data_IF_067670276039
#
_entry.id   IF_067670276039
#
_cell.length_a   1.000
_cell.length_b   1.000
_cell.length_c   1.000
_cell.angle_alpha   90.00
_cell.angle_beta   90.00
_cell.angle_gamma   90.00
#
_symmetry.space_group_name_H-M   'P 1'
#
loop_
_entity.id
_entity.type
_entity.pdbx_description
1 polymer ?
#
# COMPACT_ATOMS: atom_id res chain seq x y z
N UNK A 1 6.14 -9.30 -20.30
CA UNK A 1 5.51 -7.77 -20.60
C UNK A 1 3.89 -7.92 -19.85
N UNK A 2 3.32 -8.84 -20.35
CA UNK A 2 1.63 -9.16 -19.57
C UNK A 2 2.21 -9.29 -17.72
N UNK A 3 3.29 -10.00 -17.86
CA UNK A 3 3.36 -10.05 -15.95
C UNK A 3 3.99 -8.87 -15.55
N UNK A 4 4.51 -8.10 -15.86
CA UNK A 4 4.44 -6.48 -15.44
C UNK A 4 3.73 -5.91 -15.00
N UNK A 5 2.65 -5.76 -16.15
CA UNK A 5 1.62 -5.09 -16.21
C UNK A 5 0.47 -5.75 -15.24
N UNK A 6 0.27 -6.90 -14.98
CA UNK A 6 -0.25 -7.59 -13.74
C UNK A 6 0.26 -7.42 -11.95
N UNK A 7 1.59 -7.69 -12.19
CA UNK A 7 2.06 -7.15 -11.42
C UNK A 7 1.43 -5.91 -10.61
N UNK A 8 1.93 -4.51 -11.87
CA UNK A 8 1.67 -3.67 -11.31
C UNK A 8 0.30 -3.20 -11.44
N UNK A 9 -0.93 -3.82 -11.74
CA UNK A 9 -2.22 -4.00 -11.22
C UNK A 9 -2.49 -4.20 -10.05
N UNK A 10 -1.89 -5.58 -9.65
CA UNK A 10 -2.40 -6.21 -8.55
C UNK A 10 -1.63 -6.03 -7.07
N UNK A 11 -0.38 -4.94 -6.94
CA UNK A 11 0.62 -4.39 -6.43
C UNK A 11 -0.04 -4.37 -4.30
N UNK A 12 -1.15 -3.58 -4.64
CA UNK A 12 -1.79 -2.57 -3.55
C UNK A 12 -3.28 -3.74 -3.48
N UNK A 13 -3.26 -4.56 -3.71
CA UNK A 13 -4.61 -5.44 -3.47
C UNK A 13 -4.62 -5.74 -2.29
N UNK A 14 -3.50 -5.95 -1.45
CA UNK A 14 -3.97 -6.28 -0.24
C UNK A 14 -3.80 -5.07 0.85
N UNK A 15 -4.07 -4.14 0.65
CA UNK A 15 -4.53 -2.61 1.33
C UNK A 15 -5.51 -3.01 2.05
N UNK A 16 -5.48 -3.12 3.67
CA UNK A 16 -6.66 -2.94 4.59
C UNK A 16 -7.32 -1.83 4.69
N UNK A 17 -8.45 -1.89 5.25
CA UNK A 17 -9.10 -0.25 5.81
C UNK A 17 -8.38 1.11 5.83
N UNK A 18 -7.83 1.79 5.19
CA UNK A 18 -7.30 3.17 5.20
C UNK A 18 -5.58 3.11 5.03
N UNK A 19 -5.72 2.04 4.70
CA UNK A 19 -4.63 1.70 4.04
C UNK A 19 -3.39 1.46 4.72
N UNK A 20 -2.25 2.33 4.54
CA UNK A 20 -1.75 2.49 5.78
C UNK A 20 -1.47 2.59 7.19
N UNK A 21 -2.80 2.78 7.51
CA UNK A 21 -3.56 2.67 8.71
C UNK A 21 -3.30 1.32 9.30
N UNK A 22 -4.13 0.64 8.58
CA UNK A 22 -4.36 -0.77 9.00
C UNK A 22 -3.29 -1.25 9.47
N UNK A 23 -2.27 -1.58 8.72
CA UNK A 23 -0.53 -2.12 8.50
C UNK A 23 0.24 -1.60 9.53
N UNK A 24 0.34 -0.11 9.40
CA UNK A 24 1.35 0.32 10.57
C UNK A 24 1.06 0.59 11.96
N UNK A 25 -0.36 0.95 11.71
CA UNK A 25 -1.03 1.55 13.51
C UNK A 25 -2.07 0.71 13.77
N UNK A 26 -2.78 0.12 12.99
CA UNK A 26 -3.97 -0.73 13.94
C UNK A 26 -3.33 -2.49 14.36
N UNK A 27 -3.25 -3.26 13.14
CA UNK A 27 -2.28 -4.09 13.79
C UNK A 27 -1.38 -4.31 14.45
N UNK A 28 -0.38 -3.68 14.56
CA UNK A 28 0.64 -3.80 15.51
C UNK A 28 0.25 -3.62 16.95
N UNK A 29 -0.60 -2.82 17.42
CA UNK A 29 -1.56 -2.71 18.76
C UNK A 29 -2.28 -3.68 18.82
N UNK A 30 -3.21 -4.61 18.44
CA UNK A 30 -4.12 -5.58 18.36
C UNK A 30 -3.57 -6.89 18.05
N UNK A 31 -2.77 -7.27 17.31
CA UNK A 31 -1.91 -8.40 16.39
C UNK A 31 -0.36 -8.52 17.32
N UNK A 32 -0.01 -8.02 18.19
CA UNK A 32 1.66 -7.96 18.35
C UNK A 32 2.63 -8.77 18.17
N UNK A 33 3.35 -8.49 17.70
CA UNK A 33 4.47 -9.67 16.51
C UNK A 33 4.15 -10.22 15.26
N UNK A 34 2.89 -9.81 14.76
CA UNK A 34 2.52 -9.95 13.74
C UNK A 34 3.91 -9.74 12.53
N UNK A 35 4.16 -10.12 11.64
CA UNK A 35 4.87 -9.71 10.14
C UNK A 35 4.01 -9.40 8.98
N UNK A 36 2.79 -8.91 9.61
CA UNK A 36 1.79 -8.98 8.69
C UNK A 36 2.56 -7.43 7.52
N UNK A 37 1.96 -7.63 6.31
CA UNK A 37 2.20 -6.44 4.97
C UNK A 37 1.24 -6.91 4.31
N UNK A 38 1.03 -5.52 3.39
CA UNK A 38 -0.11 -5.40 2.67
C UNK A 38 0.72 -6.05 1.10
N UNK A 39 1.81 -5.69 0.86
CA UNK A 39 2.59 -6.81 -0.10
C UNK A 39 2.14 -8.50 -0.30
N UNK A 40 2.36 -9.03 1.15
CA UNK A 40 2.21 -10.12 1.69
C UNK A 40 0.72 -11.04 1.41
N UNK A 41 -0.29 -10.24 1.67
CA UNK A 41 -1.55 -9.96 1.79
C UNK A 41 -1.76 -10.04 0.13
N UNK A 42 -1.44 -9.10 -1.14
CA UNK A 42 -1.56 -9.29 -2.13
C UNK A 42 -1.43 -10.08 -2.86
N UNK A 43 -0.23 -11.16 -2.59
CA UNK A 43 0.18 -12.66 -3.06
C UNK A 43 -1.00 -13.38 -2.37
N UNK A 44 -1.33 -13.23 -0.77
CA UNK A 44 -2.10 -14.19 -0.83
C UNK A 44 -3.81 -13.78 -1.80
N UNK A 45 -4.09 -13.21 -1.44
CA UNK A 45 -5.55 -12.74 -2.52
C UNK A 45 -4.99 -12.88 -3.63
N UNK A 46 -4.28 -12.77 -4.57
CA UNK A 46 -3.78 -13.07 -5.57
C UNK A 46 -4.09 -15.00 -5.99
N UNK A 47 -3.23 -15.40 -5.24
CA UNK A 47 -3.59 -16.82 -4.80
C UNK A 47 -4.79 -17.12 -5.13
N UNK A 48 -5.78 -16.70 -4.38
CA UNK A 48 -6.95 -17.06 -3.71
C UNK A 48 -7.62 -16.71 -5.28
N UNK A 49 -7.91 -15.37 -5.94
CA UNK A 49 -8.12 -14.96 -6.93
C UNK A 49 -8.29 -16.40 -8.10
N UNK A 50 -7.15 -16.65 -8.35
CA UNK A 50 -6.85 -17.42 -9.46
C UNK A 50 -7.10 -19.10 -9.06
N UNK A 51 -7.56 -18.88 -7.97
CA UNK A 51 -8.14 -20.55 -7.35
C UNK A 51 -9.35 -20.52 -7.66
N UNK A 52 -9.91 -19.23 -7.02
CA UNK A 52 -11.45 -19.60 -6.87
C UNK A 52 -12.17 -19.23 -8.29
N UNK A 53 -11.52 -18.21 -9.44
CA UNK A 53 -11.51 -18.16 -10.56
C UNK A 53 -11.29 -18.99 -11.76
N UNK A 54 -10.91 -20.50 -10.86
CA UNK A 54 -10.14 -20.98 -11.99
C UNK A 54 -8.88 -20.19 -13.19
N UNK A 55 -8.24 -19.39 -13.27
CA UNK A 55 -7.99 -18.61 -14.02
C UNK A 55 -6.68 -19.46 -14.89
N UNK A 56 -6.96 -19.93 -16.07
CA UNK A 56 -5.76 -20.62 -16.38
C UNK A 56 -4.54 -19.36 -16.70
N UNK A 57 -3.55 -19.67 -16.31
CA UNK A 57 -2.02 -19.21 -15.53
C UNK A 57 -1.14 -20.03 -15.93
N UNK A 58 0.23 -19.70 -16.13
CA UNK A 58 1.19 -20.41 -16.36
C UNK A 58 1.71 -20.43 -14.63
N UNK A 59 2.18 -21.17 -13.59
CA UNK A 59 2.96 -21.56 -12.47
C UNK A 59 4.11 -20.43 -12.48
N UNK A 60 5.07 -20.25 -13.76
CA UNK A 60 5.60 -19.81 -14.02
C UNK A 60 5.93 -17.99 -13.73
N UNK A 61 4.77 -17.99 -14.60
CA UNK A 61 4.20 -16.54 -15.00
C UNK A 61 3.23 -15.66 -13.45
N UNK A 62 2.45 -16.86 -12.90
CA UNK A 62 2.61 -16.58 -11.44
C UNK A 62 3.43 -15.88 -10.42
N UNK A 63 4.12 -17.01 -10.51
CA UNK A 63 5.34 -17.11 -9.54
C UNK A 63 6.03 -15.76 -9.99
N UNK A 64 6.72 -15.01 -10.96
CA UNK A 64 7.31 -14.00 -10.84
C UNK A 64 6.41 -12.91 -11.37
N UNK A 65 4.92 -12.53 -11.37
CA UNK A 65 4.34 -11.73 -10.36
C UNK A 65 4.27 -11.54 -9.17
N UNK A 66 4.10 -12.44 -8.35
CA UNK A 66 4.12 -12.81 -6.95
C UNK A 66 5.30 -11.81 -6.19
N UNK A 67 6.71 -12.40 -7.58
CA UNK A 67 7.83 -11.95 -6.71
C UNK A 67 8.18 -10.31 -7.07
N UNK A 68 7.43 -9.61 -8.17
CA UNK A 68 7.72 -8.76 -8.40
C UNK A 68 7.01 -7.53 -7.26
N UNK A 69 5.89 -8.20 -7.04
CA UNK A 69 4.96 -7.45 -5.83
C UNK A 69 6.45 -7.51 -4.53
N UNK A 70 6.45 -8.29 -4.25
CA UNK A 70 7.09 -8.29 -2.57
C UNK A 70 8.52 -7.83 -3.17
N UNK A 71 9.18 -7.65 -4.53
CA UNK A 71 10.60 -7.07 -4.68
C UNK A 71 10.85 -5.78 -3.76
N UNK A 72 9.75 -5.31 -3.53
CA UNK A 72 10.74 -3.94 -2.48
C UNK A 72 11.01 -4.46 -0.79
N UNK A 73 10.40 -5.24 -0.43
CA UNK A 73 10.31 -5.87 0.76
C UNK A 73 11.28 -7.58 0.94
N UNK A 74 11.23 -8.00 -0.42
CA UNK A 74 11.99 -9.12 0.20
C UNK A 74 12.82 -9.54 -1.24
N UNK A 75 13.76 -8.71 -1.26
CA UNK A 75 15.02 -8.87 -2.16
C UNK A 75 15.78 -10.33 -2.54
N UNK A 76 14.98 -10.78 -3.72
CA UNK A 76 15.35 -12.46 -4.15
C UNK A 76 16.54 -12.85 -4.16
N UNK A 77 17.24 -13.36 -3.30
CA UNK A 77 18.49 -14.21 -3.25
C UNK A 77 19.27 -15.21 -4.23
N UNK A 78 18.11 -15.85 -4.66
CA UNK A 78 18.40 -17.09 -5.36
C UNK A 78 18.04 -16.72 -7.17
N UNK A 79 18.76 -16.16 -7.58
CA UNK A 79 18.88 -15.84 -8.75
C UNK A 79 19.14 -16.87 -9.93
N UNK A 80 18.10 -16.64 -10.56
CA UNK A 80 18.08 -17.70 -11.86
C UNK A 80 18.85 -16.86 -12.91
N UNK A 81 20.18 -17.44 -13.38
CA UNK A 81 21.03 -16.88 -14.52
C UNK A 81 20.52 -16.51 -15.78
N UNK A 82 19.29 -17.51 -15.81
CA UNK A 82 18.30 -16.63 -17.18
C UNK A 82 17.11 -15.77 -16.65
N UNK A 83 17.26 -15.15 -15.76
CA UNK A 83 15.82 -14.06 -15.39
C UNK A 83 16.65 -12.91 -15.44
N UNK A 84 15.66 -11.84 -15.87
CA UNK A 84 15.60 -10.41 -16.33
C UNK A 84 15.60 -9.46 -15.28
N UNK A 85 16.53 -9.50 -14.53
CA UNK A 85 16.77 -8.54 -12.82
C UNK A 85 15.99 -7.32 -12.99
N UNK A 86 16.34 -6.38 -14.29
CA UNK A 86 15.93 -5.38 -14.51
C UNK A 86 13.77 -5.54 -14.52
N UNK A 87 13.79 -6.41 -14.75
CA UNK A 87 12.20 -6.36 -14.56
C UNK A 87 11.39 -6.06 -13.12
N UNK A 88 12.35 -6.72 -12.19
CA UNK A 88 11.65 -6.65 -10.58
C UNK A 88 11.91 -5.10 -9.89
N UNK A 89 12.90 -4.33 -10.94
CA UNK A 89 12.82 -2.86 -10.87
C UNK A 89 11.61 -1.65 -10.81
N UNK A 90 10.95 -2.69 -11.61
CA UNK A 90 9.79 -1.98 -12.47
C UNK A 90 8.63 -1.07 -11.66
N UNK A 91 7.80 -2.66 -10.67
CA UNK A 91 6.71 -2.02 -9.90
C UNK A 91 6.97 -1.62 -8.72
N UNK A 92 7.84 -3.11 -7.72
CA UNK A 92 8.56 -2.19 -6.58
C UNK A 92 9.84 -2.87 -6.62
N UNK A 93 10.61 -1.17 -6.38
CA UNK A 93 12.32 -1.26 -6.77
C UNK A 93 12.56 -1.26 -5.27
N UNK A 94 13.58 -2.66 -4.71
CA UNK A 94 14.24 -2.39 -3.15
C UNK A 94 15.13 -2.16 -3.48
N UNK A 95 16.09 -1.58 -4.70
CA UNK A 95 17.19 -1.42 -4.99
C UNK A 95 17.68 0.17 -4.79
N UNK A 96 16.77 0.56 -5.11
CA UNK A 96 16.99 2.52 -5.07
C UNK A 96 15.70 2.76 -4.84
N UNK A 97 13.91 2.65 -4.97
CA UNK A 97 12.66 3.37 -4.68
C UNK A 97 12.14 3.94 -5.76
N UNK A 98 12.62 3.36 -6.99
CA UNK A 98 12.43 4.41 -8.02
C UNK A 98 11.82 3.44 -8.96
N UNK A 99 10.34 3.33 -8.68
CA UNK A 99 9.55 2.21 -9.83
C UNK A 99 8.24 3.04 -10.01
N UNK A 100 7.26 2.06 -10.89
CA UNK A 100 6.08 3.10 -11.38
C UNK A 100 4.89 3.28 -10.57
N UNK A 101 5.03 2.57 -8.98
CA UNK A 101 3.81 3.02 -8.19
C UNK A 101 3.98 4.56 -7.49
N UNK A 102 5.31 4.96 -7.20
CA UNK A 102 5.63 6.20 -6.97
C UNK A 102 5.44 7.08 -7.91
N UNK A 103 6.06 6.70 -9.37
CA UNK A 103 5.78 7.59 -10.21
C UNK A 103 4.11 7.81 -10.15
N UNK A 104 3.09 7.07 -10.51
CA UNK A 104 1.72 7.18 -10.03
C UNK A 104 1.10 8.20 -8.85
N UNK A 105 1.28 7.77 -7.57
CA UNK A 105 0.91 8.07 -6.39
C UNK A 105 1.50 9.39 -6.37
N UNK A 106 2.74 9.60 -6.46
CA UNK A 106 3.14 11.07 -6.43
C UNK A 106 1.90 12.18 -7.50
N UNK A 107 2.53 11.80 -8.78
CA UNK A 107 0.81 12.90 -9.57
C UNK A 107 0.05 12.62 -9.28
N UNK A 108 -0.67 11.42 -8.66
CA UNK A 108 -1.97 11.30 -8.19
C UNK A 108 -2.53 12.20 -6.87
N UNK A 109 -1.67 11.97 -6.26
CA UNK A 109 -1.52 12.75 -4.39
C UNK A 109 -1.72 14.42 -4.58
N UNK A 110 -0.40 14.66 -5.29
CA UNK A 110 -0.33 16.19 -6.01
C UNK A 110 -1.62 16.90 -6.15
N UNK A 111 -2.42 16.43 -7.43
CA UNK A 111 -3.58 16.47 -8.03
C UNK A 111 -4.80 16.40 -7.21
N UNK A 112 -4.49 15.69 -6.20
CA UNK A 112 -5.44 14.75 -5.30
C UNK A 112 -6.21 16.52 -3.95
N UNK A 113 -4.57 16.72 -3.63
CA UNK A 113 -4.53 17.83 -2.55
C UNK A 113 -3.96 18.91 -2.89
N UNK A 114 -4.45 19.94 -4.61
CA UNK A 114 -4.17 20.51 -4.95
C UNK A 114 -2.70 21.04 -4.89
N UNK A 115 -1.71 20.34 -4.67
CA UNK A 115 -0.64 20.46 -4.94
C UNK A 115 -0.08 20.58 -6.06
N UNK A 116 1.32 21.68 -6.25
CA UNK A 116 1.98 21.47 -7.90
C UNK A 116 2.79 19.96 -7.89
N UNK A 117 3.08 19.45 -9.11
CA UNK A 117 3.93 18.32 -8.72
C UNK A 117 4.77 18.83 -9.81
N UNK A 118 6.15 18.85 -9.72
CA UNK A 118 7.30 19.30 -10.02
C UNK A 118 8.26 17.77 -10.84
N UNK A 119 7.82 16.68 -10.72
CA UNK A 119 7.97 15.57 -10.90
C UNK A 119 7.82 14.69 -12.53
N UNK A 120 7.88 14.52 -13.82
CA UNK A 120 7.52 14.32 -14.69
C UNK A 120 8.08 13.04 -14.97
N UNK A 121 7.31 11.93 -14.70
CA UNK A 121 7.93 10.49 -15.40
C UNK A 121 8.20 9.98 -16.50
N UNK A 122 7.60 11.15 -17.84
CA UNK A 122 7.48 10.45 -18.72
C UNK A 122 8.99 11.11 -19.22
N UNK A 123 9.73 11.95 -18.64
CA UNK A 123 11.08 12.52 -19.11
C UNK A 123 12.28 11.26 -18.55
N UNK A 124 11.99 10.53 -17.84
CA UNK A 124 12.35 9.15 -17.36
C UNK A 124 12.21 8.04 -17.64
N UNK A 125 11.12 8.21 -18.58
CA UNK A 125 11.16 7.06 -19.37
C UNK A 125 11.24 7.19 -20.88
N UNK A 126 11.56 8.29 -21.40
CA UNK A 126 12.08 8.46 -22.56
C UNK A 126 13.25 7.79 -22.59
N UNK A 127 14.29 8.57 -21.64
CA UNK A 127 15.84 8.21 -21.75
C UNK A 127 16.32 7.11 -21.16
N UNK A 128 15.03 6.21 -20.09
CA UNK A 128 15.90 5.29 -19.18
C UNK A 128 16.23 3.66 -20.55
N UNK A 129 17.40 3.12 -19.67
CA UNK A 129 17.94 1.58 -20.44
C UNK A 129 18.20 0.69 -19.71
N UNK A 130 18.62 -0.53 -20.73
CA UNK A 130 18.82 -1.34 -19.85
C UNK A 130 20.40 -1.42 -20.04
N UNK A 131 20.98 -1.72 -18.94
CA UNK A 131 22.54 -1.89 -19.13
C UNK A 131 23.23 -3.04 -17.88
N UNK A 132 23.73 -4.22 -18.08
CA UNK A 132 24.34 -4.69 -17.12
C UNK A 132 22.81 -5.70 -16.47
N UNK A 133 21.59 -5.81 -16.94
CA UNK A 133 20.34 -5.85 -16.45
C UNK A 133 20.08 -5.31 -15.32
N UNK A 134 20.35 -3.71 -15.35
CA UNK A 134 19.69 -3.10 -14.52
C UNK A 134 18.95 -1.60 -14.99
N UNK A 135 17.77 -1.51 -14.77
CA UNK A 135 17.41 -0.04 -15.32
C UNK A 135 18.01 1.12 -14.56
N UNK A 136 18.90 1.70 -16.13
CA UNK A 136 19.52 2.71 -15.96
C UNK A 136 18.73 4.23 -16.65
N UNK A 137 19.44 5.41 -16.30
CA UNK A 137 19.08 6.57 -16.91
C UNK A 137 20.11 7.71 -17.04
N UNK A 138 19.68 8.32 -17.91
CA UNK A 138 21.17 9.22 -18.55
C UNK A 138 21.25 10.14 -16.97
N UNK A 139 22.50 10.30 -17.28
CA UNK A 139 23.01 11.04 -15.99
C UNK A 139 22.58 12.85 -15.81
N UNK A 140 22.52 13.37 -17.35
CA UNK A 140 21.41 14.78 -17.49
C UNK A 140 19.88 14.68 -16.65
N UNK A 141 19.97 13.70 -16.87
CA UNK A 141 18.10 13.45 -15.80
C UNK A 141 18.15 13.45 -14.78
N UNK A 142 19.35 13.62 -13.91
CA UNK A 142 19.55 13.65 -12.25
C UNK A 142 18.63 14.42 -11.66
N UNK A 143 18.27 15.60 -12.03
CA UNK A 143 17.10 16.51 -11.92
C UNK A 143 15.73 15.91 -11.36
N UNK A 144 15.49 15.20 -12.33
CA UNK A 144 14.35 14.25 -12.38
C UNK A 144 14.07 13.74 -11.77
N UNK A 145 14.98 12.80 -10.98
CA UNK A 145 15.28 11.83 -10.08
C UNK A 145 15.51 12.54 -9.01
N UNK A 146 15.91 13.88 -8.62
CA UNK A 146 15.61 14.35 -7.39
C UNK A 146 14.27 15.24 -7.21
N UNK A 147 13.79 15.68 -8.06
CA UNK A 147 12.25 15.89 -8.15
C UNK A 147 11.32 15.01 -7.69
N UNK A 148 11.50 13.49 -7.91
CA UNK A 148 10.59 11.93 -7.48
C UNK A 148 10.71 12.61 -6.22
N UNK A 149 12.07 12.46 -5.08
CA UNK A 149 12.20 12.19 -3.70
C UNK A 149 12.13 13.37 -3.20
N UNK A 150 12.31 14.59 -3.34
CA UNK A 150 11.83 15.86 -3.29
C UNK A 150 10.65 16.17 -2.87
N UNK A 151 9.30 16.09 -4.33
CA UNK A 151 8.15 16.20 -4.19
C UNK A 151 7.39 14.88 -3.13
N UNK A 152 7.75 13.98 -3.24
CA UNK A 152 7.65 12.67 -2.31
C UNK A 152 7.64 13.15 -1.07
N UNK A 153 9.05 13.62 -0.61
CA UNK A 153 9.47 14.67 0.77
C UNK A 153 8.60 15.27 1.20
N UNK A 154 7.77 16.11 0.43
CA UNK A 154 7.08 17.03 0.50
C UNK A 154 5.60 17.05 0.66
N UNK A 155 5.23 15.83 0.16
CA UNK A 155 3.91 15.11 0.43
C UNK A 155 3.75 14.57 1.84
N UNK A 156 5.19 13.48 2.65
CA UNK A 156 5.00 13.22 3.53
C UNK A 156 4.84 13.99 4.68
N UNK A 157 5.73 15.41 4.47
CA UNK A 157 5.48 16.45 5.64
C UNK A 157 4.13 16.90 5.24
N UNK A 158 3.77 17.70 4.27
CA UNK A 158 2.24 18.50 4.41
C UNK A 158 0.94 17.51 4.32
N UNK A 159 1.13 16.83 3.85
CA UNK A 159 -0.43 15.98 3.44
C UNK A 159 -0.04 14.76 4.37
N UNK A 160 0.82 13.82 4.09
CA UNK A 160 0.46 12.16 4.63
C UNK A 160 1.16 12.19 6.22
N UNK A 161 1.81 13.08 6.94
CA UNK A 161 1.92 13.64 8.50
C UNK A 161 1.55 14.86 8.69
N UNK A 162 -0.06 15.61 8.26
CA UNK A 162 -0.45 16.97 8.47
C UNK A 162 -1.38 16.08 10.29
N UNK A 163 -1.21 17.10 11.02
CA UNK A 163 -0.99 16.63 12.18
C UNK A 163 -2.43 16.62 12.52
N UNK A 164 -3.47 17.20 11.45
CA UNK A 164 -5.18 16.73 11.43
C UNK A 164 -4.94 15.61 10.89
N UNK A 165 -4.59 14.99 10.60
CA UNK A 165 -4.72 13.93 9.59
C UNK A 165 -4.31 12.65 10.74
N UNK A 166 -2.95 12.68 10.90
CA UNK A 166 -2.90 12.29 12.32
C UNK A 166 -3.18 11.76 13.32
N UNK A 167 -4.07 12.97 13.67
CA UNK A 167 -5.18 13.21 14.85
C UNK A 167 -6.21 12.25 14.71
N UNK A 168 -6.45 12.52 13.31
CA UNK A 168 -7.94 11.48 13.14
C UNK A 168 -7.54 9.99 12.49
N UNK A 169 -6.28 9.68 12.23
CA UNK A 169 -6.13 8.26 12.15
C UNK A 169 -5.93 7.81 13.20
N UNK A 170 -5.48 8.13 14.49
CA UNK A 170 -4.82 7.80 15.89
C UNK A 170 -6.41 7.61 15.96
N UNK A 171 -7.39 8.51 15.99
CA UNK A 171 -9.15 8.38 16.28
C UNK A 171 -9.27 7.03 16.01
N UNK A 172 -9.34 6.56 14.89
CA UNK A 172 -9.68 5.58 13.91
C UNK A 172 -9.31 4.50 14.50
N UNK A 173 -7.64 4.39 14.62
CA UNK A 173 -7.58 2.73 14.91
C UNK A 173 -7.95 2.83 16.51
N UNK A 174 -7.67 4.00 17.34
CA UNK A 174 -9.05 3.49 18.38
C UNK A 174 -9.97 2.89 18.26
N UNK A 175 -10.80 3.56 17.77
CA UNK A 175 -12.08 3.14 17.63
C UNK A 175 -12.01 1.60 17.10
N UNK A 176 -11.11 0.95 15.87
CA UNK A 176 -10.59 0.04 15.11
C UNK A 176 -10.43 -1.00 16.38
N UNK A 177 -9.81 -0.75 17.65
CA UNK A 177 -8.79 -1.50 18.39
C UNK A 177 -10.41 -1.79 19.47
N UNK A 178 -11.14 -0.86 19.50
CA UNK A 178 -12.21 -1.26 20.62
C UNK A 178 -13.50 -1.72 19.66
N UNK A 179 -13.06 -1.77 18.91
CA UNK A 179 -14.19 -2.90 17.56
C UNK A 179 -13.89 -4.34 17.20
N UNK A 180 -12.58 -4.19 17.46
CA UNK A 180 -12.06 -5.25 17.12
C UNK A 180 -12.35 -6.99 17.43
N UNK A 181 -12.55 -7.03 18.88
CA UNK A 181 -12.90 -8.18 19.73
C UNK A 181 -14.24 -8.51 19.33
N UNK A 182 -15.19 -7.28 19.27
CA UNK A 182 -16.77 -7.71 18.58
C UNK A 182 -16.18 -8.47 17.23
N UNK A 183 -15.97 -7.67 16.41
CA UNK A 183 -15.82 -7.66 14.74
C UNK A 183 -15.00 -8.42 13.89
N UNK A 184 -14.10 -9.04 14.81
CA UNK A 184 -12.65 -9.88 14.95
C UNK A 184 -11.85 -8.93 13.58
N UNK A 185 -11.56 -8.25 13.89
CA UNK A 185 -10.91 -7.59 12.70
C UNK A 185 -9.36 -7.80 12.15
N UNK A 186 -8.68 -7.68 13.05
CA UNK A 186 -7.79 -8.68 12.97
C UNK A 186 -7.46 -10.50 12.76
N UNK A 187 -8.59 -10.71 13.25
CA UNK A 187 -8.85 -12.50 12.62
C UNK A 187 -9.10 -12.29 11.36
N UNK A 188 -9.94 -11.84 10.63
CA UNK A 188 -10.09 -11.47 9.54
C UNK A 188 -9.06 -11.04 8.26
N UNK A 189 -8.22 -10.77 9.17
CA UNK A 189 -6.51 -9.74 8.63
C UNK A 189 -5.61 -10.87 8.30
N UNK A 190 -5.88 -12.34 8.27
CA UNK A 190 -4.69 -13.40 7.75
C UNK A 190 -5.28 -14.26 6.61
N UNK A 191 -6.77 -14.16 6.29
CA UNK A 191 -7.25 -15.10 5.38
C UNK A 191 -7.65 -14.45 4.40
N UNK A 192 -7.11 -14.55 2.78
CA UNK A 192 -7.98 -13.72 2.06
C UNK A 192 -9.44 -14.11 1.46
N UNK A 193 -10.08 -14.44 1.84
CA UNK A 193 -11.66 -15.06 2.23
C UNK A 193 -12.11 -14.48 2.62
N UNK A 194 -11.91 -13.49 4.32
CA UNK A 194 -12.12 -12.51 5.05
C UNK A 194 -11.76 -11.10 4.58
N UNK A 195 -10.82 -10.86 4.42
CA UNK A 195 -9.91 -9.98 4.14
C UNK A 195 -10.09 -9.09 3.65
N UNK A 196 -10.68 -9.81 1.67
CA UNK A 196 -11.44 -9.24 1.15
C UNK A 196 -12.61 -8.19 1.29
N UNK A 197 -13.58 -8.42 2.68
CA UNK A 197 -14.59 -7.58 2.91
C UNK A 197 -14.22 -6.98 3.89
N UNK A 198 -12.92 -6.68 4.44
CA UNK A 198 -12.56 -5.71 5.09
C UNK A 198 -11.95 -4.37 4.53
N UNK A 199 -13.44 -3.13 3.98
CA UNK A 199 -12.91 -2.16 3.95
C UNK A 199 -12.97 -1.67 4.55
N UNK A 200 -13.37 0.42 4.03
CA UNK A 200 -13.59 1.30 4.84
C UNK A 200 -14.69 1.55 5.46
N UNK A 201 -15.96 0.60 4.16
CA UNK A 201 -17.20 0.65 5.19
C UNK A 201 -17.45 0.07 6.69
N UNK A 202 -16.11 -0.58 7.14
CA UNK A 202 -15.95 -1.09 8.52
C UNK A 202 -16.68 0.25 9.71
N UNK A 203 -16.37 1.71 9.38
CA UNK A 203 -16.66 2.86 9.92
C UNK A 203 -18.14 2.69 10.19
N UNK A 204 -18.95 2.19 8.82
CA UNK A 204 -20.24 2.42 8.68
C UNK A 204 -20.99 1.52 9.78
N UNK A 205 -20.11 0.18 9.17
CA UNK A 205 -20.50 -0.75 10.30
C UNK A 205 -20.64 -0.39 11.70
N UNK A 206 -19.22 0.04 12.07
CA UNK A 206 -19.50 0.25 13.86
C UNK A 206 -20.73 1.81 13.93
N UNK A 207 -20.90 2.51 12.99
CA UNK A 207 -21.96 3.53 13.13
C UNK A 207 -23.04 3.03 13.43
N UNK A 208 -23.58 2.00 12.61
CA UNK A 208 -24.81 1.58 12.47
C UNK A 208 -25.09 0.37 13.20
N UNK A 209 -24.38 -0.52 13.83
CA UNK A 209 -24.38 -1.48 14.40
C UNK A 209 -25.42 -0.78 15.82
N UNK A 210 -26.76 -1.75 16.39
CA UNK A 210 -27.19 -1.39 16.92
C UNK A 210 -26.75 -2.09 18.54
N UNK A 211 -25.74 -2.99 18.45
CA UNK A 211 -25.18 -3.64 19.91
C UNK A 211 -24.30 -2.11 20.80
N UNK A 212 -24.42 -2.75 22.26
CA UNK A 212 -23.92 -2.04 23.51
C UNK A 212 -22.28 -2.22 23.38
N UNK A 213 -21.66 -3.28 22.29
CA UNK A 213 -20.58 -4.05 22.55
C UNK A 213 -19.73 -2.74 21.94
N UNK A 214 -20.28 -2.13 20.65
CA UNK A 214 -19.58 -1.49 19.41
C UNK A 214 -19.31 0.62 20.46
N UNK A 215 -20.25 0.25 22.00
CA UNK A 215 -20.43 1.93 21.80
C UNK A 215 -19.51 2.73 22.06
N UNK A 216 -18.13 2.24 22.64
CA UNK A 216 -16.79 3.45 22.60
C UNK A 216 -16.22 3.51 21.47
N UNK A 217 -16.45 2.76 20.11
CA UNK A 217 -16.08 3.09 18.71
C UNK A 217 -16.83 3.64 18.11
N UNK A 218 -18.16 3.57 18.34
CA UNK A 218 -19.03 4.66 17.62
C UNK A 218 -18.78 5.97 18.57
N UNK A 219 -18.76 6.57 19.67
CA UNK A 219 -18.77 7.41 20.09
C UNK A 219 -17.45 8.60 19.86
N UNK A 220 -15.89 7.33 19.53
CA UNK A 220 -14.58 8.09 18.98
C UNK A 220 -14.75 8.27 17.75
N UNK A 221 -16.05 7.41 16.76
CA UNK A 221 -16.09 8.04 15.75
C UNK A 221 -17.28 9.38 15.22
N UNK A 222 -17.77 9.29 16.33
CA UNK A 222 -19.10 10.55 17.06
C UNK A 222 -18.68 11.59 17.00
N UNK A 223 -17.31 11.94 17.77
CA UNK A 223 -16.09 13.08 17.59
C UNK A 223 -15.60 13.46 16.79
N UNK A 224 -15.08 11.94 15.70
CA UNK A 224 -14.57 12.94 14.42
C UNK A 224 -15.47 13.50 13.50
N UNK A 225 -16.91 12.74 13.79
CA UNK A 225 -17.29 13.50 13.16
C UNK A 225 -17.99 14.89 13.26
N UNK A 226 -18.00 15.23 14.24
CA UNK A 226 -18.49 16.54 15.23
C UNK A 226 -17.05 17.39 15.37
N UNK A 227 -15.96 16.86 14.85
CA UNK A 227 -14.88 17.76 14.00
C UNK A 227 -14.29 17.67 15.97
N UNK A 228 -14.32 16.81 17.02
CA UNK A 228 -13.64 17.29 18.54
C UNK A 228 -12.47 16.21 18.65
N UNK A 229 -11.72 16.31 17.60
CA UNK A 229 -10.18 15.45 17.23
C UNK A 229 -9.66 15.72 18.75
N UNK A 230 -8.27 15.07 18.29
CA UNK A 230 -7.14 14.68 19.84
C UNK A 230 -6.79 16.28 19.63
N UNK A 231 -6.37 16.41 20.69
CA UNK A 231 -5.65 17.87 20.40
C UNK A 231 -3.78 17.54 20.08
N UNK A 232 -3.18 17.99 19.48
CA UNK A 232 -1.54 17.83 19.33
C UNK A 232 -1.32 19.10 20.90
N UNK A 233 -0.30 18.09 21.18
CA UNK A 233 0.41 18.71 22.37
C UNK A 233 1.54 19.08 22.05
#
# INVERSE_FOLDING_TARGET
MQTVKLAGLLHDIGHGPFSHLFEHEFLPRVDPGSSWSHEDMSVLLLDSIVDKHAIDIENGYLKMVKEMITASAKPTSTKSANEKHFLYDIVANGRNGIDVDKFDYVGRDCRACGLGCNFQYWRLLEGMRVMGDEICYPAKDYLSIHKLFSTRADLHRTVYTHAKVKAVELMLVDALIEANDYLGISLHAHDPEDFWKLDDTIIKTIETAPNNELKKAKEIIQRIRRRELYKVV
#
